data_IF_335729088900
#
_entry.id   IF_335729088900
#
_cell.length_a   1.000
_cell.length_b   1.000
_cell.length_c   1.000
_cell.angle_alpha   90.00
_cell.angle_beta   90.00
_cell.angle_gamma   90.00
#
_symmetry.space_group_name_H-M   'P 1'
#
loop_
_entity.id
_entity.type
_entity.pdbx_description
1 polymer ?
#
# COMPACT_ATOMS: atom_id res chain seq x y z
N UNK A 1 50.15 47.89 12.56
CA UNK A 1 48.79 48.08 12.75
C UNK A 1 47.57 47.84 11.10
N UNK A 2 46.96 46.83 11.58
CA UNK A 2 46.12 46.53 10.73
C UNK A 2 46.56 45.51 9.73
N UNK A 3 46.19 44.30 10.50
CA UNK A 3 45.33 43.12 10.08
C UNK A 3 43.64 43.36 9.85
N UNK A 4 43.13 42.81 8.88
CA UNK A 4 41.67 41.69 9.05
C UNK A 4 41.49 41.74 7.67
N UNK A 5 41.93 40.57 7.08
CA UNK A 5 41.01 39.33 5.60
C UNK A 5 40.10 38.76 6.18
N UNK A 6 38.99 39.27 6.37
CA UNK A 6 37.35 38.72 6.64
C UNK A 6 36.68 37.64 5.33
N UNK A 7 37.01 37.12 4.83
CA UNK A 7 36.55 36.35 3.74
C UNK A 7 35.39 35.94 4.45
N UNK A 8 34.54 36.40 4.33
CA UNK A 8 32.82 35.66 4.66
C UNK A 8 32.68 34.69 3.49
N UNK A 9 32.48 33.79 3.98
CA UNK A 9 32.45 32.61 3.14
C UNK A 9 31.08 32.21 2.94
N UNK A 10 30.42 32.00 1.63
CA UNK A 10 29.26 31.76 1.34
C UNK A 10 28.82 30.66 1.64
N UNK A 11 27.38 30.38 2.46
CA UNK A 11 27.63 29.65 3.39
C UNK A 11 26.04 28.82 2.47
N UNK A 12 26.73 28.23 0.73
CA UNK A 12 25.28 27.59 -0.26
C UNK A 12 25.21 26.45 0.42
N UNK A 13 23.37 27.06 1.27
CA UNK A 13 23.16 25.81 1.88
C UNK A 13 22.82 24.84 1.10
N UNK A 14 23.71 23.38 0.95
CA UNK A 14 23.47 22.16 0.66
C UNK A 14 21.89 21.71 0.82
N UNK A 15 20.79 22.07 -0.49
CA UNK A 15 20.14 21.25 -0.82
C UNK A 15 20.48 20.46 -1.37
N UNK A 16 20.76 19.24 -0.49
CA UNK A 16 20.86 17.88 -1.42
C UNK A 16 19.48 17.22 -1.72
N UNK A 17 19.13 17.10 -2.89
CA UNK A 17 17.54 16.68 -3.72
C UNK A 17 17.69 15.58 -2.86
N UNK A 18 16.71 15.30 -1.69
CA UNK A 18 16.33 14.32 -1.84
C UNK A 18 16.00 13.50 -2.46
N UNK A 19 16.71 12.39 -3.06
CA UNK A 19 16.33 11.43 -4.02
C UNK A 19 14.79 10.81 -3.40
N UNK A 20 13.95 11.24 -4.46
CA UNK A 20 12.65 11.43 -4.17
C UNK A 20 12.16 10.41 -3.39
N UNK A 21 11.62 10.86 -2.17
CA UNK A 21 10.81 10.29 -1.09
C UNK A 21 9.51 9.97 -1.64
N UNK A 22 9.54 8.48 -2.07
CA UNK A 22 8.09 8.29 -2.39
C UNK A 22 7.22 8.81 -1.27
N UNK A 23 5.80 9.28 -2.14
CA UNK A 23 4.70 10.06 -1.16
C UNK A 23 3.76 8.56 -0.83
N UNK A 24 3.35 8.51 -0.28
CA UNK A 24 2.23 7.26 0.59
C UNK A 24 0.97 7.55 0.50
N UNK A 25 0.50 8.25 1.37
CA UNK A 25 -0.61 8.60 1.76
C UNK A 25 -0.93 9.99 2.13
N UNK A 26 -1.87 11.15 2.00
CA UNK A 26 -2.03 12.61 2.13
C UNK A 26 -0.22 13.03 2.66
N UNK A 27 0.25 13.03 1.94
CA UNK A 27 1.78 13.87 2.09
C UNK A 27 3.00 12.80 2.96
N UNK A 28 2.40 12.34 3.81
CA UNK A 28 3.16 11.05 4.49
C UNK A 28 4.22 10.78 3.45
N UNK A 29 5.77 10.30 3.34
CA UNK A 29 6.13 9.55 2.61
C UNK A 29 7.21 8.49 3.59
N UNK A 30 8.19 7.60 2.46
CA UNK A 30 8.80 6.72 2.74
C UNK A 30 9.90 7.22 3.36
N UNK A 31 10.30 6.87 4.95
CA UNK A 31 11.26 6.69 5.71
C UNK A 31 10.95 8.03 6.63
N UNK A 32 9.98 8.99 7.07
CA UNK A 32 9.51 9.31 7.60
C UNK A 32 9.19 8.44 9.52
N UNK A 33 10.16 9.48 10.63
CA UNK A 33 9.82 8.91 11.62
C UNK A 33 8.64 8.59 11.90
N UNK A 34 8.43 8.13 12.92
CA UNK A 34 7.01 8.63 14.07
C UNK A 34 6.76 10.11 14.39
N UNK A 35 8.14 10.66 14.59
CA UNK A 35 7.57 11.94 15.23
C UNK A 35 7.07 12.85 14.06
N UNK A 36 7.66 12.64 12.36
CA UNK A 36 7.58 13.40 11.53
C UNK A 36 5.87 13.04 11.02
N UNK A 37 5.76 11.60 11.03
CA UNK A 37 4.25 11.22 10.42
C UNK A 37 3.05 11.76 11.96
N UNK A 38 3.71 12.36 13.04
CA UNK A 38 2.48 12.89 14.01
C UNK A 38 2.76 14.05 14.21
N UNK A 39 3.16 14.90 13.64
CA UNK A 39 3.36 16.63 13.16
C UNK A 39 2.50 16.62 12.16
N UNK A 40 2.56 15.40 10.53
CA UNK A 40 1.45 15.47 9.95
C UNK A 40 -0.08 15.24 10.21
N UNK A 41 0.12 14.52 10.55
CA UNK A 41 -1.18 13.78 11.62
C UNK A 41 -1.61 13.79 13.27
N UNK A 42 -1.54 15.24 13.22
CA UNK A 42 -1.80 15.85 14.70
C UNK A 42 -2.62 14.64 15.73
N UNK A 43 -3.70 14.05 14.97
CA UNK A 43 -4.50 13.34 15.26
C UNK A 43 -3.90 11.99 15.64
N UNK A 44 -3.34 11.23 15.26
CA UNK A 44 -2.76 10.03 15.06
C UNK A 44 -2.27 9.80 16.63
N UNK A 45 -2.33 8.18 17.19
CA UNK A 45 -1.88 7.45 18.36
C UNK A 45 -0.95 6.60 17.85
N UNK A 46 -0.25 5.98 18.92
CA UNK A 46 0.60 4.91 18.73
C UNK A 46 -0.55 4.25 19.57
N UNK A 47 -0.97 3.10 18.77
CA UNK A 47 -1.77 1.98 19.31
C UNK A 47 -1.78 1.08 20.67
N UNK A 48 -2.49 0.79 21.41
CA UNK A 48 -2.28 0.46 22.46
C UNK A 48 -1.34 -1.26 22.69
N UNK A 49 -1.90 -1.40 21.15
CA UNK A 49 -1.44 -3.53 20.99
C UNK A 49 -1.20 -2.85 19.13
N UNK A 50 0.23 -2.51 19.01
CA UNK A 50 0.56 -2.47 17.65
C UNK A 50 0.59 -4.32 16.86
N UNK A 51 -0.02 -3.83 15.94
CA UNK A 51 -0.34 -4.54 14.86
C UNK A 51 1.42 -4.44 14.07
N UNK A 52 1.79 -5.90 13.55
CA UNK A 52 3.00 -6.62 12.89
C UNK A 52 2.84 -6.86 11.34
N UNK A 53 3.24 -6.88 10.74
CA UNK A 53 3.07 -7.02 8.94
C UNK A 53 4.50 -8.11 9.03
N UNK A 54 4.01 -9.13 8.37
CA UNK A 54 5.05 -10.41 7.80
C UNK A 54 6.69 -10.28 7.28
N UNK A 55 6.27 -8.76 6.61
CA UNK A 55 7.64 -8.48 6.89
C UNK A 55 8.57 -8.10 7.73
N UNK A 56 8.51 -8.17 8.98
CA UNK A 56 9.13 -7.21 10.51
C UNK A 56 8.51 -5.70 10.76
N UNK A 57 7.79 -5.22 9.83
CA UNK A 57 7.39 -3.70 10.05
C UNK A 57 6.01 -3.85 11.12
N UNK A 58 6.70 -2.71 11.76
CA UNK A 58 5.33 -2.59 13.17
C UNK A 58 4.63 -1.33 13.04
N UNK A 59 3.35 -1.75 13.58
CA UNK A 59 2.12 -0.29 13.44
C UNK A 59 3.17 0.90 14.85
N UNK A 60 3.23 1.71 13.89
CA UNK A 60 3.69 3.32 15.44
C UNK A 60 2.73 4.15 15.41
N UNK A 61 1.51 4.11 14.84
CA UNK A 61 0.77 5.19 14.41
C UNK A 61 -0.50 4.56 14.05
N UNK A 62 -1.84 4.94 14.64
CA UNK A 62 -2.97 5.00 13.72
C UNK A 62 -4.02 6.37 13.89
N UNK A 63 -4.59 6.57 13.12
CA UNK A 63 -5.85 7.52 13.06
C UNK A 63 -7.08 6.70 12.18
N UNK A 64 -8.06 6.98 13.54
CA UNK A 64 -9.19 6.62 13.35
C UNK A 64 -10.17 7.38 12.17
N UNK A 65 -11.31 7.01 11.82
CA UNK A 65 -12.48 8.02 11.24
C UNK A 65 -12.05 8.70 9.66
N UNK A 66 -10.88 7.67 8.95
CA UNK A 66 -10.67 8.52 7.92
C UNK A 66 -11.79 7.98 7.07
N UNK A 67 -12.20 9.13 6.00
CA UNK A 67 -13.17 8.74 5.07
C UNK A 67 -12.70 8.90 3.66
N UNK A 68 -12.90 8.02 2.98
CA UNK A 68 -12.25 7.58 1.32
C UNK A 68 -13.57 6.76 0.39
N UNK A 69 -14.06 6.84 -0.61
CA UNK A 69 -14.82 6.78 -1.29
C UNK A 69 -16.35 6.83 -0.69
N UNK A 70 -16.56 7.21 0.47
CA UNK A 70 -17.74 7.12 1.08
C UNK A 70 -18.04 5.94 2.43
N UNK A 71 -16.86 5.52 2.69
CA UNK A 71 -16.26 4.71 3.63
C UNK A 71 -15.73 5.12 4.51
N UNK A 72 -15.51 4.73 5.69
CA UNK A 72 -15.09 5.12 7.45
C UNK A 72 -13.67 3.60 7.37
N UNK A 73 -12.40 4.55 7.59
CA UNK A 73 -11.65 3.30 7.55
C UNK A 73 -10.53 3.68 8.67
N UNK A 74 -9.85 3.16 9.23
CA UNK A 74 -8.56 3.44 10.07
C UNK A 74 -7.52 3.20 9.43
N UNK A 75 -6.41 4.22 9.42
CA UNK A 75 -5.29 4.34 8.66
C UNK A 75 -3.77 3.76 10.22
N UNK A 76 -3.54 2.55 9.83
CA UNK A 76 -2.39 2.14 10.19
C UNK A 76 -0.96 2.51 9.61
N UNK A 77 0.08 2.85 10.33
CA UNK A 77 1.65 3.91 9.49
C UNK A 77 2.17 2.20 10.05
N UNK A 78 3.25 1.88 9.09
CA UNK A 78 3.88 0.83 9.71
C UNK A 78 5.47 0.95 9.07
N UNK A 79 6.02 1.28 10.35
CA UNK A 79 7.50 1.26 10.29
C UNK A 79 8.62 -0.01 10.37
N UNK A 80 9.85 0.38 9.33
CA UNK A 80 10.72 -0.54 9.01
C UNK A 80 12.00 0.20 9.79
N UNK A 81 13.25 -0.34 9.48
CA UNK A 81 14.35 -0.16 9.77
C UNK A 81 14.38 1.65 9.11
N UNK A 82 14.09 2.22 8.14
CA UNK A 82 14.69 3.06 7.60
C UNK A 82 13.10 3.89 7.94
N UNK A 83 12.48 3.85 8.49
CA UNK A 83 10.92 4.57 8.65
C UNK A 83 10.06 4.04 8.56
N UNK A 84 9.19 5.36 7.73
CA UNK A 84 7.58 4.90 7.27
C UNK A 84 7.50 4.05 6.01
N UNK A 85 7.34 2.65 6.06
CA UNK A 85 7.43 1.87 4.66
C UNK A 85 5.97 1.92 4.04
N UNK A 86 4.87 1.55 4.61
CA UNK A 86 3.75 1.50 4.72
C UNK A 86 2.19 1.98 5.45
N UNK A 87 1.64 2.67 4.51
CA UNK A 87 0.02 2.97 5.52
C UNK A 87 -0.77 2.37 4.74
N UNK A 88 -1.85 1.31 5.78
CA UNK A 88 -2.74 0.65 5.31
C UNK A 88 -4.47 1.06 6.18
N UNK A 89 -4.72 1.61 5.76
CA UNK A 89 -6.90 1.61 5.46
C UNK A 89 -7.21 0.83 5.75
N UNK A 90 -7.65 0.02 6.88
CA UNK A 90 -8.59 -0.87 7.09
C UNK A 90 -10.04 -0.33 6.87
N UNK A 91 -10.47 -1.00 6.08
CA UNK A 91 -12.04 -0.51 6.66
C UNK A 91 -12.88 -1.01 7.75
N UNK A 92 -13.04 0.20 8.67
CA UNK A 92 -13.84 0.16 10.23
C UNK A 92 -14.19 -1.30 10.12
N UNK A 93 -14.49 -2.28 10.93
CA UNK A 93 -15.24 -3.03 11.62
C UNK A 93 -15.19 -4.18 10.41
N UNK A 94 -15.82 -5.22 10.23
CA UNK A 94 -16.36 -6.39 9.43
C UNK A 94 -17.42 -6.63 8.70
N UNK A 95 -17.55 -5.60 7.53
CA UNK A 95 -18.85 -5.59 6.67
C UNK A 95 -19.01 -7.27 6.51
N UNK A 96 -20.61 -7.13 6.26
CA UNK A 96 -21.01 -8.22 5.37
C UNK A 96 -20.55 -8.56 4.02
N UNK A 97 -20.36 -9.59 3.49
CA UNK A 97 -19.59 -9.31 2.27
C UNK A 97 -20.03 -8.86 0.91
N UNK A 98 -21.41 -8.41 0.87
CA UNK A 98 -21.71 -7.35 -0.66
C UNK A 98 -21.76 -6.25 0.05
N UNK A 99 -21.20 -5.68 1.50
CA UNK A 99 -21.12 -4.14 2.11
C UNK A 99 -19.40 -4.24 1.06
N UNK A 100 -18.66 -5.00 1.95
CA UNK A 100 -17.47 -5.03 1.46
C UNK A 100 -16.98 -4.97 0.17
N UNK A 101 -17.87 -5.72 -0.55
CA UNK A 101 -17.33 -5.67 -1.77
C UNK A 101 -18.18 -4.69 -2.57
N UNK A 102 -18.82 -3.50 -2.30
CA UNK A 102 -19.01 -2.40 -2.82
C UNK A 102 -18.23 -1.04 -2.15
N UNK A 103 -17.72 -1.56 -0.97
CA UNK A 103 -16.54 -0.89 -0.66
C UNK A 103 -15.21 -0.81 -1.28
N UNK A 104 -14.98 -1.70 -1.68
CA UNK A 104 -13.89 -2.22 -3.03
C UNK A 104 -13.96 -1.52 -3.73
N UNK A 105 -15.27 -1.77 -4.67
CA UNK A 105 -15.17 -0.96 -5.72
C UNK A 105 -15.42 0.38 -5.90
N UNK A 106 -15.92 1.17 -5.10
CA UNK A 106 -16.29 2.40 -4.75
C UNK A 106 -14.43 3.00 -4.68
N UNK A 107 -14.04 2.58 -3.72
CA UNK A 107 -12.70 2.92 -3.61
C UNK A 107 -11.82 2.79 -5.16
N UNK A 108 -11.78 1.35 -5.42
CA UNK A 108 -11.04 0.99 -7.07
C UNK A 108 -11.36 2.16 -7.98
N UNK A 109 -12.82 2.10 -8.06
CA UNK A 109 -13.24 3.64 -9.19
C UNK A 109 -12.83 4.93 -8.70
N UNK A 110 -12.76 5.41 -7.07
CA UNK A 110 -11.77 6.56 -7.05
C UNK A 110 -10.63 6.80 -7.72
N UNK A 111 -10.10 5.64 -7.23
CA UNK A 111 -8.54 5.53 -7.62
C UNK A 111 -8.49 5.76 -9.54
N UNK A 112 -9.64 4.71 -9.54
CA UNK A 112 -9.16 4.58 -10.89
C UNK A 112 -9.75 5.76 -11.38
N UNK A 113 -10.21 6.84 -11.31
CA UNK A 113 -10.66 8.11 -11.68
C UNK A 113 -9.48 9.19 -11.34
N UNK A 114 -8.62 8.85 -10.14
CA UNK A 114 -7.41 9.68 -10.30
C UNK A 114 -6.23 9.18 -10.44
N UNK A 115 -6.08 7.81 -10.97
CA UNK A 115 -4.78 7.54 -11.59
C UNK A 115 -4.67 6.23 -12.97
N UNK A 116 -6.06 6.51 -13.34
CA UNK A 116 -6.56 5.51 -14.43
C UNK A 116 -6.27 4.15 -14.37
N UNK A 117 -6.22 3.20 -15.62
CA UNK A 117 -6.61 1.64 -15.45
C UNK A 117 -5.51 1.62 -13.95
N UNK A 118 -5.92 0.34 -13.15
CA UNK A 118 -4.85 -0.17 -12.35
C UNK A 118 -4.10 -0.97 -13.75
N UNK A 119 -2.25 -1.45 -13.01
CA UNK A 119 -1.25 -1.53 -13.41
C UNK A 119 -1.94 -3.49 -13.49
N UNK A 120 -2.04 -3.55 -12.55
CA UNK A 120 -3.06 -5.32 -12.23
C UNK A 120 -4.08 -4.80 -11.33
N UNK A 121 -4.93 -6.26 -11.77
CA UNK A 121 -6.69 -6.52 -10.79
C UNK A 121 -6.19 -8.06 -10.90
N UNK A 122 -6.90 -8.41 -9.83
CA UNK A 122 -6.53 -10.07 -9.81
C UNK A 122 -7.96 -10.73 -9.31
N UNK A 123 -8.34 -11.53 -9.64
CA UNK A 123 -10.22 -12.06 -8.86
C UNK A 123 -9.75 -13.68 -8.46
N UNK A 124 -9.84 -13.44 -7.36
CA UNK A 124 -9.58 -15.24 -7.17
C UNK A 124 -10.87 -15.60 -6.58
N UNK A 125 -11.67 -17.13 -6.84
CA UNK A 125 -12.80 -17.38 -5.98
C UNK A 125 -13.04 -18.00 -5.41
N UNK A 126 -11.58 -19.17 -5.41
CA UNK A 126 -11.89 -20.48 -4.81
C UNK A 126 -10.34 -20.47 -3.81
N UNK A 127 -9.90 -20.94 -2.55
CA UNK A 127 -11.22 -21.67 -1.50
C UNK A 127 -11.97 -20.72 -1.00
N UNK A 128 -11.03 -19.01 -0.75
CA UNK A 128 -12.27 -18.05 -0.28
C UNK A 128 -12.13 -16.66 -1.56
N UNK A 129 -13.00 -16.13 -2.04
CA UNK A 129 -13.17 -14.82 -2.96
C UNK A 129 -12.25 -14.02 -2.08
N UNK A 130 -11.23 -13.64 -3.07
CA UNK A 130 -9.97 -12.41 -3.16
C UNK A 130 -10.27 -11.46 -3.92
N UNK A 131 -10.30 -10.67 -4.07
CA UNK A 131 -10.08 -9.96 -5.21
C UNK A 131 -8.90 -8.72 -4.74
N UNK A 132 -8.36 -8.11 -5.96
CA UNK A 132 -6.79 -7.12 -6.10
C UNK A 132 -7.42 -6.48 -7.36
N UNK A 133 -7.17 -4.76 -6.83
CA UNK A 133 -6.33 -3.88 -7.68
C UNK A 133 -5.30 -3.28 -7.29
N UNK A 134 -4.57 -2.74 -7.88
CA UNK A 134 -3.03 -2.23 -7.66
C UNK A 134 -2.95 -1.26 -8.87
N UNK A 135 -2.07 0.12 -8.22
CA UNK A 135 -1.56 1.12 -9.20
C UNK A 135 -0.26 1.31 -8.90
N UNK A 136 1.00 1.98 -9.45
CA UNK A 136 1.46 2.77 -9.14
C UNK A 136 1.84 4.15 -9.13
N UNK A 137 2.04 4.73 -8.23
CA UNK A 137 1.84 6.14 -8.31
C UNK A 137 3.04 6.41 -7.51
N UNK A 138 3.60 7.25 -8.02
CA UNK A 138 5.08 8.43 -7.83
C UNK A 138 6.09 7.19 -6.78
N UNK A 139 6.23 6.13 -7.75
CA UNK A 139 7.30 4.90 -7.10
C UNK A 139 6.76 3.97 -6.43
N UNK A 140 5.72 4.48 -5.32
CA UNK A 140 4.86 3.45 -4.57
C UNK A 140 3.65 2.95 -5.14
N UNK A 141 3.57 1.67 -4.48
CA UNK A 141 2.55 0.19 -4.88
C UNK A 141 1.07 1.19 -3.92
N UNK A 142 0.19 1.55 -4.63
CA UNK A 142 -1.12 1.58 -4.11
C UNK A 142 -2.04 0.12 -4.62
N UNK A 143 -2.26 -0.70 -3.33
CA UNK A 143 -3.08 -1.79 -3.53
C UNK A 143 -4.25 -1.53 -2.89
N UNK A 144 -5.55 -2.06 -3.14
CA UNK A 144 -6.93 -2.38 -2.77
C UNK A 144 -7.12 -3.40 -2.64
N UNK A 145 -7.53 -4.30 -1.63
CA UNK A 145 -7.94 -5.48 -1.51
C UNK A 145 -8.92 -6.28 -0.82
N UNK A 146 -9.73 -6.83 -1.40
CA UNK A 146 -11.01 -7.83 -0.71
C UNK A 146 -11.18 -8.92 -0.18
N UNK A 147 -11.08 -9.71 0.75
CA UNK A 147 -11.19 -11.06 1.05
C UNK A 147 -12.79 -11.42 2.12
N UNK A 148 -13.02 -12.12 1.20
CA UNK A 148 -14.28 -12.71 2.15
C UNK A 148 -13.87 -13.59 3.22
N UNK A 149 -13.90 -13.74 4.78
CA UNK A 149 -13.92 -13.86 6.04
C UNK A 149 -15.56 -14.37 6.64
N UNK A 150 -15.14 -16.26 6.40
CA UNK A 150 -17.02 -16.47 6.69
C UNK A 150 -17.82 -15.68 5.68
N UNK A 151 -19.37 -15.29 6.99
CA UNK A 151 -19.69 -14.40 6.49
C UNK A 151 -19.77 -12.82 6.10
N UNK A 152 -18.18 -12.42 6.86
CA UNK A 152 -18.13 -11.29 6.92
C UNK A 152 -16.90 -11.03 5.63
N UNK A 153 -16.07 -9.97 5.23
CA UNK A 153 -15.16 -9.39 4.75
C UNK A 153 -14.15 -8.14 5.45
N UNK A 154 -13.64 -8.61 4.63
CA UNK A 154 -11.80 -7.32 5.15
C UNK A 154 -11.26 -6.81 3.63
N UNK A 155 -11.69 -5.02 3.51
CA UNK A 155 -11.48 -4.49 2.67
C UNK A 155 -9.99 -3.49 3.32
N UNK A 156 -8.84 -3.35 2.89
CA UNK A 156 -7.77 -3.15 2.90
C UNK A 156 -7.08 -2.15 1.56
N UNK A 157 -6.89 -1.11 2.10
CA UNK A 157 -6.21 0.10 1.67
C UNK A 157 -4.53 0.07 1.20
N UNK A 158 -3.67 0.08 0.35
CA UNK A 158 -2.65 -0.04 1.04
C UNK A 158 -1.30 0.55 0.55
N UNK A 159 -0.98 1.59 0.74
CA UNK A 159 0.09 2.69 0.27
C UNK A 159 1.48 1.84 0.46
N UNK A 160 1.99 1.36 -0.36
CA UNK A 160 3.88 0.55 0.30
C UNK A 160 4.85 1.32 -0.69
N UNK A 161 5.88 1.92 0.08
CA UNK A 161 7.06 2.11 -0.46
C UNK A 161 7.57 0.82 -1.14
N UNK A 162 8.17 1.14 -2.25
CA UNK A 162 8.86 0.28 -3.07
C UNK A 162 10.56 0.39 -2.36
N UNK A 163 10.73 -0.15 -1.71
CA UNK A 163 12.31 -0.40 -1.09
C UNK A 163 13.64 -0.22 -2.37
N UNK A 164 14.09 0.78 -2.38
CA UNK A 164 15.16 1.37 -4.01
C UNK A 164 16.00 -0.02 -4.37
N UNK A 165 16.34 -1.20 -3.61
CA UNK A 165 17.23 -2.39 -4.11
C UNK A 165 16.21 -3.94 -3.87
N UNK A 166 15.04 -3.63 -3.55
CA UNK A 166 14.31 -4.90 -3.78
C UNK A 166 13.24 -5.15 -5.26
N UNK A 167 14.49 -6.96 -5.42
CA UNK A 167 14.23 -7.38 -6.94
C UNK A 167 13.09 -7.07 -7.37
N UNK A 168 12.80 -7.35 -8.39
CA UNK A 168 11.62 -7.82 -8.94
C UNK A 168 10.52 -8.57 -8.30
N UNK A 169 9.80 -8.59 -8.02
CA UNK A 169 9.08 -9.79 -7.33
C UNK A 169 8.93 -10.78 -8.21
N UNK A 170 8.34 -11.62 -7.65
CA UNK A 170 8.28 -13.54 -8.48
C UNK A 170 7.07 -12.78 -9.30
N UNK A 171 7.15 -12.62 -11.07
CA UNK A 171 6.29 -12.77 -12.02
C UNK A 171 5.37 -14.19 -11.52
N UNK A 172 4.77 -14.35 -11.10
CA UNK A 172 4.04 -15.50 -10.81
C UNK A 172 3.09 -15.98 -12.41
N UNK A 173 3.62 -16.89 -13.01
CA UNK A 173 3.65 -17.49 -14.20
C UNK A 173 2.27 -18.02 -14.30
N UNK A 174 0.96 -17.84 -14.65
CA UNK A 174 -0.17 -18.26 -14.59
C UNK A 174 -0.29 -19.28 -15.71
N UNK A 175 -0.51 -20.25 -14.97
CA UNK A 175 -0.36 -21.47 -15.53
C UNK A 175 -0.89 -21.58 -17.11
N UNK A 176 -0.18 -22.10 -18.27
CA UNK A 176 -0.43 -21.81 -19.04
C UNK A 176 -1.50 -22.85 -19.72
N UNK A 177 -2.54 -23.03 -19.81
CA UNK A 177 -3.81 -24.39 -20.03
C UNK A 177 -2.89 -25.59 -20.22
N UNK A 178 -3.20 -26.74 -19.29
CA UNK A 178 -3.02 -27.87 -19.85
C UNK A 178 -3.70 -27.90 -21.24
N UNK A 179 -2.93 -28.55 -22.06
CA UNK A 179 -3.79 -29.32 -23.53
C UNK A 179 -4.26 -30.64 -23.26
N UNK A 180 -5.38 -30.82 -23.07
CA UNK A 180 -5.98 -32.13 -22.71
C UNK A 180 -6.68 -32.26 -24.41
N UNK A 181 -6.13 -32.77 -25.66
CA UNK A 181 -6.60 -33.31 -26.11
C UNK A 181 -6.31 -34.78 -26.67
N UNK A 182 -7.68 -35.74 -25.89
CA UNK A 182 -7.12 -37.27 -26.17
C UNK A 182 -6.35 -38.28 -27.49
N UNK A 183 -5.90 -38.81 -27.28
CA UNK A 183 -5.57 -40.06 -27.80
C UNK A 183 -7.10 -40.92 -28.26
N UNK A 184 -7.37 -41.13 -29.54
CA UNK A 184 -8.24 -41.80 -29.60
C UNK A 184 -7.47 -43.25 -30.23
N UNK A 185 -7.25 -44.30 -29.47
CA UNK A 185 -7.19 -45.08 -30.46
C UNK A 185 -8.35 -46.55 -29.64
N UNK A 186 -8.97 -47.00 -30.60
CA UNK A 186 -9.83 -48.35 -30.81
C UNK A 186 -9.86 -48.99 -31.66
N UNK A 187 -9.25 -49.99 -32.09
CA UNK A 187 -9.17 -50.83 -32.93
C UNK A 187 -10.15 -52.05 -32.70
N UNK A 188 -10.59 -52.71 -33.39
CA UNK A 188 -11.51 -54.33 -33.49
C UNK A 188 -13.22 -54.04 -33.48
N UNK A 189 -14.36 -54.10 -34.47
CA UNK A 189 -14.83 -55.30 -35.12
C UNK A 189 -14.28 -55.03 -36.38
#
# INVERSE_FOLDING_TARGET
>A
MGKMICAVLLGLCLHAPHAGAQVLWEGASYGMSPAQVQQRFPRAQMPEVPDKLAGGEVEGLRLADVRMAGHAFTASFFFGHDGLMQVMLGLDGMPAQADGMRAFEAVAGELGAAHGKPHSSEWTHAPFQRRTAQWMVDGATVKVFYMDVGTASIVNVIHQARAPDAPPGPRLRTPTGSGRTGEAGRRGE
#
